data_IF_280620902154
#
_entry.id   IF_280620902154
#
_cell.length_a   1.000
_cell.length_b   1.000
_cell.length_c   1.000
_cell.angle_alpha   90.00
_cell.angle_beta   90.00
_cell.angle_gamma   90.00
#
_symmetry.space_group_name_H-M   'P 1'
#
loop_
_entity.id
_entity.type
_entity.pdbx_description
1 polymer ?
#
# COMPACT_ATOMS: atom_id res chain seq x y z
N UNK A 1 0.60 1.99 -10.47
CA UNK A 1 1.41 1.87 -9.92
C UNK A 1 1.27 1.74 -8.13
N UNK A 2 1.38 0.82 -7.15
CA UNK A 2 0.68 1.12 -5.47
C UNK A 2 2.10 1.61 -4.52
N UNK A 3 1.71 2.38 -4.04
CA UNK A 3 2.47 2.62 -2.64
C UNK A 3 2.19 1.73 -1.39
N UNK A 4 2.74 1.37 -0.68
CA UNK A 4 2.40 0.24 0.42
C UNK A 4 3.55 0.62 1.54
N UNK A 5 2.50 1.30 2.74
CA UNK A 5 3.12 1.35 3.95
C UNK A 5 2.89 -0.09 4.65
N UNK A 6 4.17 -0.31 5.18
CA UNK A 6 4.35 -1.44 6.03
C UNK A 6 4.67 -1.45 7.58
N UNK A 7 4.46 -2.40 7.98
CA UNK A 7 4.54 -2.68 9.63
C UNK A 7 3.03 -2.15 10.41
N UNK A 8 2.08 -1.99 9.71
CA UNK A 8 0.42 -1.38 10.45
C UNK A 8 0.45 -1.58 11.45
N UNK A 9 0.95 -2.96 11.94
CA UNK A 9 1.35 -3.74 13.89
C UNK A 9 1.48 -3.28 14.49
N UNK A 10 2.91 -2.02 14.38
CA UNK A 10 3.91 -1.11 14.94
C UNK A 10 3.19 -0.15 15.34
N UNK A 11 2.17 0.69 15.20
CA UNK A 11 1.24 1.90 14.89
C UNK A 11 0.60 1.70 16.75
N UNK A 12 0.19 0.55 17.39
CA UNK A 12 -0.56 0.36 18.59
C UNK A 12 0.18 -0.66 19.14
N UNK A 13 1.66 -1.19 18.62
CA UNK A 13 2.19 -2.76 19.83
C UNK A 13 3.72 -1.84 20.08
N UNK A 14 4.57 -0.78 20.08
CA UNK A 14 6.15 -1.09 20.14
C UNK A 14 5.74 -0.11 21.50
N UNK A 15 6.84 -0.02 22.38
CA UNK A 15 7.54 0.47 23.52
C UNK A 15 7.35 2.11 22.83
N UNK A 16 7.08 2.92 23.94
CA UNK A 16 6.76 4.14 23.79
C UNK A 16 7.67 5.53 22.97
N UNK A 17 8.78 4.55 23.19
CA UNK A 17 10.01 4.87 22.61
C UNK A 17 10.11 4.52 21.00
N UNK A 18 9.91 3.63 20.46
CA UNK A 18 9.53 2.94 19.07
C UNK A 18 7.82 3.50 18.67
N UNK A 19 7.12 3.92 19.28
CA UNK A 19 5.57 4.64 18.83
C UNK A 19 5.75 5.99 17.73
N UNK A 20 7.06 6.43 18.34
CA UNK A 20 7.75 8.03 18.28
C UNK A 20 8.55 8.15 16.70
N UNK A 21 8.67 7.17 16.67
CA UNK A 21 10.26 7.99 15.56
C UNK A 21 9.95 7.81 14.00
N UNK A 22 8.87 7.20 13.64
CA UNK A 22 8.56 7.72 12.42
C UNK A 22 7.01 6.99 11.55
N UNK A 23 6.17 7.64 12.32
CA UNK A 23 4.39 7.49 12.01
C UNK A 23 4.13 8.56 10.65
N UNK A 24 3.91 8.03 9.92
CA UNK A 24 3.48 8.90 8.43
C UNK A 24 1.93 8.73 8.45
N UNK A 25 1.59 9.78 9.07
CA UNK A 25 -0.13 10.02 8.90
C UNK A 25 -0.73 8.98 7.73
N UNK A 26 -2.03 8.62 7.30
CA UNK A 26 -2.94 7.92 6.73
C UNK A 26 -2.89 9.16 5.22
N UNK A 27 -3.17 10.26 5.76
CA UNK A 27 -3.37 11.50 4.91
C UNK A 27 -2.02 11.37 4.22
N UNK A 28 -1.12 12.21 4.62
CA UNK A 28 0.39 12.15 3.97
C UNK A 28 0.92 11.24 2.50
N UNK A 29 0.72 9.92 3.45
CA UNK A 29 1.12 8.74 2.63
C UNK A 29 -0.41 8.47 1.36
N UNK A 30 -1.40 9.09 1.48
CA UNK A 30 -2.14 8.97 0.21
C UNK A 30 -2.27 10.19 -0.58
N UNK A 31 -1.73 11.26 0.10
CA UNK A 31 -1.64 12.36 -0.42
C UNK A 31 0.07 12.37 -1.69
N UNK A 32 1.38 11.61 -0.92
CA UNK A 32 1.97 11.58 -1.62
C UNK A 32 1.73 10.19 -3.11
N UNK A 33 0.80 9.27 -2.60
CA UNK A 33 0.30 8.15 -3.38
C UNK A 33 -0.20 8.67 -4.56
N UNK A 34 -1.18 9.55 -4.57
CA UNK A 34 -1.76 11.18 -5.39
C UNK A 34 -0.96 11.64 -6.50
N UNK A 35 0.12 12.30 -5.93
CA UNK A 35 0.97 13.17 -6.21
C UNK A 35 2.12 12.60 -7.30
N UNK A 36 1.89 10.90 -6.94
CA UNK A 36 2.97 10.30 -7.80
C UNK A 36 2.43 8.90 -8.85
N UNK A 37 0.90 9.42 -8.94
CA UNK A 37 0.12 8.18 -9.73
C UNK A 37 -0.34 7.08 -9.39
N UNK A 38 0.00 6.91 -8.04
CA UNK A 38 -0.71 5.19 -7.44
C UNK A 38 -1.62 5.80 -6.66
N UNK A 39 -1.69 3.79 -5.65
CA UNK A 39 -2.73 3.99 -4.80
C UNK A 39 -2.55 3.36 -3.46
N UNK A 40 -2.74 3.76 -3.02
CA UNK A 40 -1.78 3.86 -1.19
C UNK A 40 -2.70 2.99 -0.64
N UNK A 41 -2.22 1.93 0.21
CA UNK A 41 -2.26 0.78 1.24
C UNK A 41 -1.49 0.61 1.79
N UNK A 42 -2.13 0.18 3.76
CA UNK A 42 -1.23 0.28 4.40
C UNK A 42 -1.69 -1.66 4.46
N UNK A 43 -0.83 -1.99 4.88
CA UNK A 43 -0.70 -3.56 5.42
C UNK A 43 0.42 -3.60 6.51
N UNK A 44 0.31 -5.07 6.97
CA UNK A 44 1.43 -5.46 8.29
C UNK A 44 1.45 -7.21 7.83
N UNK A 45 2.84 -7.74 7.36
CA UNK A 45 2.73 -9.16 6.98
C UNK A 45 2.98 -10.03 8.32
N UNK A 46 2.87 -9.62 9.79
CA UNK A 46 2.77 -10.07 10.79
C UNK A 46 1.00 -10.23 11.12
N UNK A 47 0.55 -9.69 10.87
CA UNK A 47 -0.84 -9.79 11.33
C UNK A 47 -1.87 -9.70 9.73
N UNK A 48 -1.26 -10.18 8.69
CA UNK A 48 -1.80 -10.48 7.29
C UNK A 48 -3.11 -8.91 6.59
N UNK A 49 -2.89 -7.98 7.84
CA UNK A 49 -3.64 -7.11 7.29
C UNK A 49 -3.05 -5.98 6.19
N UNK A 50 -4.13 -5.53 5.30
CA UNK A 50 -4.02 -4.77 4.00
C UNK A 50 -3.36 -5.55 3.25
N UNK A 51 -2.63 -7.08 3.30
CA UNK A 51 -2.07 -7.71 2.61
C UNK A 51 -2.83 -7.98 1.34
N UNK A 52 -3.59 -8.55 1.39
CA UNK A 52 -4.36 -9.26 0.87
C UNK A 52 -4.87 -8.18 -0.44
N UNK A 53 -5.67 -7.27 -0.05
CA UNK A 53 -6.38 -6.06 -0.78
C UNK A 53 -5.22 -5.24 -1.44
N UNK A 54 -3.77 -5.08 -1.10
CA UNK A 54 -2.77 -4.85 -2.35
C UNK A 54 -2.36 -5.08 -2.87
N UNK A 55 -2.28 -6.56 -2.60
CA UNK A 55 -2.13 -7.59 -4.19
C UNK A 55 -3.02 -8.20 -5.17
N UNK A 56 -5.33 -7.93 -4.08
CA UNK A 56 -6.40 -8.35 -5.01
C UNK A 56 -5.93 -6.70 -6.46
N UNK A 57 -5.56 -5.65 -5.92
CA UNK A 57 -5.51 -4.37 -6.71
C UNK A 57 -4.14 -4.48 -7.81
N UNK A 58 -3.44 -5.11 -7.51
CA UNK A 58 -2.29 -5.27 -8.25
C UNK A 58 -2.43 -6.13 -9.81
N UNK A 59 -2.98 -7.44 -9.22
CA UNK A 59 -3.39 -8.37 -9.31
C UNK A 59 -4.56 -7.84 -10.85
N UNK A 60 -5.45 -6.97 -10.43
CA UNK A 60 -6.22 -6.17 -11.52
C UNK A 60 -5.54 -5.02 -12.26
N UNK A 61 -4.75 -4.79 -11.90
CA UNK A 61 -3.98 -3.23 -12.75
C UNK A 61 -3.53 -4.66 -13.90
N UNK A 62 -2.58 -5.67 -12.88
CA UNK A 62 -2.07 -6.23 -14.73
C UNK A 62 -2.77 -7.09 -15.34
N UNK A 63 -3.90 -7.25 -15.11
CA UNK A 63 -4.47 -8.14 -16.25
C UNK A 63 -5.26 -7.45 -16.79
N UNK A 64 -5.53 -6.17 -16.30
CA UNK A 64 -6.46 -4.73 -17.06
C UNK A 64 -5.24 -4.78 -18.39
N UNK A 65 -3.74 -4.21 -17.64
CA UNK A 65 -2.22 -4.23 -18.90
C UNK A 65 -2.52 -5.13 -19.89
N UNK A 66 -2.63 -6.16 -19.66
CA UNK A 66 -1.98 -7.47 -20.37
C UNK A 66 -3.49 -7.53 -21.13
N UNK A 67 -4.74 -7.41 -21.20
CA UNK A 67 -5.98 -6.96 -22.00
C UNK A 67 -5.91 -5.91 -23.05
N UNK A 68 -5.39 -4.83 -22.32
CA UNK A 68 -4.73 -3.52 -23.13
C UNK A 68 -3.81 -3.67 -24.73
N UNK A 69 -3.11 -4.28 -23.88
CA UNK A 69 -1.86 -5.31 -25.39
C UNK A 69 -2.29 -6.01 -26.04
N UNK A 70 -2.94 -7.04 -25.41
CA UNK A 70 -4.02 -7.60 -26.64
C UNK A 70 -4.36 -7.24 -27.71
N UNK A 71 -5.40 -5.67 -27.34
CA UNK A 71 -5.87 -5.28 -28.53
C UNK A 71 -5.28 -4.25 -29.32
N UNK A 72 -3.99 -4.30 -29.30
CA UNK A 72 -3.16 -3.30 -29.89
C UNK A 72 -2.02 -3.97 -30.68
N UNK A 73 -1.44 -4.71 -30.45
CA UNK A 73 -1.18 -6.10 -31.14
C UNK A 73 -1.67 -7.15 -32.28
#
# INVERSE_FOLDING_TARGET
MVVLGNKLDLLDSGPPESRLQRKISRQVATEFAAQVGAVFFEASALTNDGVDAAFDHIALVLAKAAREAQKHG
#
